data_IF_506378376550
#
_entry.id   IF_506378376550
#
_cell.length_a   1.000
_cell.length_b   1.000
_cell.length_c   1.000
_cell.angle_alpha   90.00
_cell.angle_beta   90.00
_cell.angle_gamma   90.00
#
_symmetry.space_group_name_H-M   'P 1'
#
loop_
_entity.id
_entity.type
_entity.pdbx_description
1 polymer ?
#
# COMPACT_ATOMS: atom_id res chain seq x y z
N UNK A 1 3.94 -3.21 20.06
CA UNK A 1 3.51 -4.30 18.32
C UNK A 1 2.30 -3.27 17.72
N UNK A 2 1.27 -2.19 18.20
CA UNK A 2 0.50 -1.08 16.91
C UNK A 2 1.45 -0.60 16.21
N UNK A 3 2.33 -0.27 16.13
CA UNK A 3 3.29 0.55 14.87
C UNK A 3 3.63 -0.36 14.07
N UNK A 4 4.41 -2.21 13.95
CA UNK A 4 4.68 -2.84 13.69
C UNK A 4 3.36 -3.35 12.68
N UNK A 5 2.37 -3.11 13.06
CA UNK A 5 1.41 -4.05 12.69
C UNK A 5 0.43 -2.86 11.55
N UNK A 6 0.93 -1.68 12.11
CA UNK A 6 0.80 -0.13 10.77
C UNK A 6 1.40 -0.67 9.76
N UNK A 7 2.46 -1.11 9.96
CA UNK A 7 3.44 -1.03 9.36
C UNK A 7 3.47 -2.09 8.17
N UNK A 8 2.96 -3.00 8.22
CA UNK A 8 2.64 -3.98 7.51
C UNK A 8 1.59 -3.77 6.92
N UNK A 9 -0.13 -3.22 7.20
CA UNK A 9 -1.17 -2.30 6.75
C UNK A 9 -0.78 -1.65 5.70
N UNK A 10 0.13 -0.36 5.99
CA UNK A 10 0.69 0.30 4.98
C UNK A 10 0.95 -0.02 3.72
N UNK A 11 2.08 -1.32 3.67
CA UNK A 11 2.73 -2.21 2.80
C UNK A 11 1.30 -2.55 2.10
N UNK A 12 0.71 -3.50 2.80
CA UNK A 12 -0.54 -4.13 2.26
C UNK A 12 -1.57 -3.77 1.45
N UNK A 13 -2.03 -2.08 1.91
CA UNK A 13 -2.80 -1.60 1.07
C UNK A 13 -2.48 -0.94 0.14
N UNK A 14 -1.06 -0.33 -0.40
CA UNK A 14 -0.49 0.08 -1.27
C UNK A 14 -0.33 -0.92 -2.05
N UNK A 15 -0.26 -2.25 -2.48
CA UNK A 15 -0.72 -3.27 -2.75
C UNK A 15 -2.03 -3.41 -3.59
N UNK A 16 -2.46 -3.72 -2.56
CA UNK A 16 -4.17 -3.81 -2.78
C UNK A 16 -4.57 -2.75 -4.07
N UNK A 17 -4.11 -1.53 -3.55
CA UNK A 17 -4.27 -0.46 -4.33
C UNK A 17 -3.66 -0.78 -5.57
N UNK A 18 -2.53 -0.68 -6.00
CA UNK A 18 -1.75 -0.86 -6.85
C UNK A 18 -2.06 -2.16 -8.09
N UNK A 19 -2.74 -3.14 -7.36
CA UNK A 19 -2.46 -4.56 -8.44
C UNK A 19 -3.91 -4.57 -8.16
N UNK A 20 -5.03 -3.80 -8.32
CA UNK A 20 -6.65 -4.22 -8.30
C UNK A 20 -7.00 -4.48 -9.60
N UNK A 21 -6.20 -3.59 -10.59
CA UNK A 21 -7.23 -4.38 -11.99
C UNK A 21 -6.50 -5.73 -12.21
N UNK A 22 -5.21 -5.93 -11.70
CA UNK A 22 -4.48 -7.39 -12.02
C UNK A 22 -5.12 -8.23 -11.66
N UNK A 23 -5.85 -7.66 -10.15
CA UNK A 23 -6.69 -8.69 -9.21
C UNK A 23 -7.49 -9.01 -10.00
N UNK A 24 -8.70 -7.81 -10.36
CA UNK A 24 -9.86 -8.29 -10.62
C UNK A 24 -9.99 -8.61 -12.34
N UNK A 25 -8.45 -8.89 -12.93
CA UNK A 25 -8.71 -9.58 -14.35
C UNK A 25 -8.37 -11.28 -13.80
N UNK A 26 -8.11 -11.64 -12.76
CA UNK A 26 -8.33 -12.82 -12.10
C UNK A 26 -9.09 -13.35 -11.35
N UNK A 27 -10.96 -12.01 -11.45
CA UNK A 27 -12.06 -12.27 -10.54
C UNK A 27 -11.74 -12.05 -8.98
N UNK A 28 -10.88 -11.62 -8.39
CA UNK A 28 -10.77 -11.09 -7.13
C UNK A 28 -10.57 -9.48 -7.07
N UNK A 29 -11.54 -9.13 -5.73
CA UNK A 29 -11.71 -7.76 -5.35
C UNK A 29 -11.56 -7.80 -3.87
N UNK A 30 -10.49 -6.99 -3.57
CA UNK A 30 -10.27 -6.51 -2.14
C UNK A 30 -10.20 -5.18 -1.92
N UNK A 31 -10.53 -4.57 -2.50
CA UNK A 31 -11.00 -3.41 -2.07
C UNK A 31 -11.98 -3.10 -1.13
N UNK A 32 -12.28 -2.29 0.21
CA UNK A 32 -13.26 -2.35 1.13
C UNK A 32 -14.62 -1.64 0.68
N UNK A 33 -15.90 -2.29 0.17
CA UNK A 33 -17.16 -2.56 -0.50
C UNK A 33 -17.97 -1.43 0.06
N UNK A 34 -17.54 -1.30 1.54
CA UNK A 34 -18.59 0.44 2.42
C UNK A 34 -17.70 1.35 1.67
N UNK A 35 -16.29 1.68 1.52
CA UNK A 35 -16.18 2.69 1.09
C UNK A 35 -16.56 3.22 0.27
N UNK A 36 -16.51 1.92 -0.83
CA UNK A 36 -17.06 2.57 -2.36
C UNK A 36 -18.61 2.62 -2.41
N UNK A 37 -19.23 2.15 -1.55
CA UNK A 37 -20.32 2.39 -1.43
C UNK A 37 -21.04 3.33 -1.08
N UNK A 38 -20.35 4.13 0.20
CA UNK A 38 -20.79 5.17 0.28
C UNK A 38 -20.46 6.47 -0.64
N UNK A 39 -19.25 6.14 -1.25
CA UNK A 39 -19.07 6.91 -2.79
C UNK A 39 -20.19 6.92 -4.06
N UNK A 40 -21.30 6.16 -3.80
CA UNK A 40 -22.58 4.98 -4.71
C UNK A 40 -21.50 4.38 -5.90
N UNK A 41 -20.10 3.64 -5.42
CA UNK A 41 -19.62 2.56 -6.17
C UNK A 41 -19.90 1.48 -6.34
N UNK A 42 -20.18 1.21 -7.24
CA UNK A 42 -20.75 -0.81 -7.01
C UNK A 42 -19.35 -1.47 -7.42
N UNK A 43 -18.65 -1.69 -6.81
CA UNK A 43 -17.02 -2.31 -7.02
C UNK A 43 -17.19 -3.50 -8.28
N UNK A 44 -18.39 -4.62 -8.30
CA UNK A 44 -19.10 -5.62 -8.82
C UNK A 44 -19.40 -4.97 -10.48
N UNK A 45 -19.26 -3.38 -10.91
CA UNK A 45 -19.60 -3.63 -11.92
C UNK A 45 -18.15 -2.73 -12.70
N UNK A 46 -17.41 -2.29 -11.99
CA UNK A 46 -16.45 -1.27 -12.20
C UNK A 46 -15.74 -2.55 -13.34
N UNK A 47 -15.40 -1.83 -14.51
CA UNK A 47 -14.27 -1.98 -15.48
C UNK A 47 -13.15 -0.91 -15.70
N UNK A 48 -12.10 -1.97 -16.28
CA UNK A 48 -10.93 -0.57 -17.30
C UNK A 48 -10.90 0.52 -17.34
N UNK A 49 -10.72 1.76 -17.61
CA UNK A 49 -11.31 3.33 -18.44
C UNK A 49 -12.38 3.19 -18.06
N UNK A 50 -13.37 2.75 -17.42
CA UNK A 50 -14.85 3.23 -17.48
C UNK A 50 -15.02 3.63 -15.57
N UNK A 51 -13.98 4.21 -14.77
CA UNK A 51 -14.23 4.59 -13.76
C UNK A 51 -14.92 5.81 -13.46
N UNK A 52 -15.29 6.53 -12.34
CA UNK A 52 -16.10 7.89 -12.30
C UNK A 52 -15.48 8.58 -10.90
N UNK A 53 -16.03 9.77 -10.57
CA UNK A 53 -15.54 10.26 -9.86
C UNK A 53 -15.60 10.00 -8.39
N UNK A 54 -16.87 8.98 -8.07
CA UNK A 54 -17.07 8.34 -6.76
C UNK A 54 -15.96 7.44 -6.65
N UNK A 55 -15.54 6.44 -7.55
CA UNK A 55 -14.26 5.46 -7.35
C UNK A 55 -12.80 6.51 -7.23
N UNK A 56 -12.74 7.61 -7.68
CA UNK A 56 -11.71 8.74 -7.43
C UNK A 56 -11.70 9.02 -6.13
N UNK A 57 -12.82 9.45 -5.26
CA UNK A 57 -13.32 9.68 -4.41
C UNK A 57 -12.80 8.50 -3.03
N UNK A 58 -13.17 7.19 -3.14
CA UNK A 58 -13.07 6.11 -2.76
C UNK A 58 -11.49 5.71 -2.91
N UNK A 59 -11.11 6.00 -4.38
CA UNK A 59 -9.04 5.42 -4.31
C UNK A 59 -8.46 6.87 -2.83
N UNK A 60 -8.76 8.44 -3.28
CA UNK A 60 -7.89 9.35 -2.56
C UNK A 60 -8.38 9.00 -1.02
N UNK A 61 -9.41 8.50 -0.60
CA UNK A 61 -10.12 8.14 0.87
C UNK A 61 -8.35 6.84 1.37
N UNK A 62 -8.74 6.00 0.90
CA UNK A 62 -7.71 5.02 1.07
C UNK A 62 -6.30 4.69 0.72
N UNK A 63 -6.03 6.01 0.22
CA UNK A 63 -4.67 6.39 -0.29
C UNK A 63 -4.64 7.06 1.12
N UNK A 64 -5.36 7.75 1.15
CA UNK A 64 -5.17 8.93 2.83
C UNK A 64 -4.71 7.66 3.98
N UNK A 65 -5.56 6.65 4.31
CA UNK A 65 -5.27 5.45 5.63
C UNK A 65 -4.13 5.18 5.11
N UNK A 66 -3.93 4.58 3.96
CA UNK A 66 -2.50 4.04 3.40
C UNK A 66 -1.38 4.86 4.11
N UNK A 67 -1.53 6.09 3.51
CA UNK A 67 -0.61 7.08 4.16
C UNK A 67 -0.50 7.21 5.28
N UNK A 68 -1.60 7.33 6.33
CA UNK A 68 -1.87 7.32 7.81
C UNK A 68 -0.76 6.03 8.51
N UNK A 69 -0.89 5.03 7.77
CA UNK A 69 0.47 3.67 8.05
C UNK A 69 1.44 3.96 7.83
N UNK A 70 1.48 4.10 6.50
CA UNK A 70 3.22 4.53 6.09
C UNK A 70 3.91 5.70 7.67
N UNK A 71 3.69 6.71 7.83
CA UNK A 71 4.15 7.57 8.91
C UNK A 71 3.79 6.88 9.57
N UNK A 72 3.25 5.97 10.93
CA UNK A 72 3.48 4.90 11.63
C UNK A 72 4.68 4.30 11.25
N UNK A 73 4.96 3.55 9.89
CA UNK A 73 5.56 2.88 9.33
C UNK A 73 7.08 3.42 9.68
N UNK A 74 7.00 4.56 9.10
CA UNK A 74 8.16 5.86 9.41
C UNK A 74 8.49 6.08 11.26
N UNK A 75 7.87 6.06 11.71
CA UNK A 75 7.88 6.33 13.24
C UNK A 75 8.62 4.80 13.91
N UNK A 76 7.76 3.23 13.09
CA UNK A 76 8.56 2.24 13.59
C UNK A 76 10.29 2.17 12.88
N UNK A 77 9.93 2.79 11.91
CA UNK A 77 12.17 2.65 11.54
C UNK A 77 12.68 3.39 12.39
N UNK A 78 11.96 4.48 12.49
CA UNK A 78 13.53 5.65 13.40
C UNK A 78 12.81 4.63 15.38
N UNK A 79 12.47 3.82 15.32
CA UNK A 79 12.69 3.45 16.63
C UNK A 79 14.05 2.58 16.54
N UNK A 80 14.00 1.98 15.48
CA UNK A 80 15.45 1.26 15.09
C UNK A 80 16.23 1.81 15.50
N UNK A 81 17.77 1.03 16.28
CA UNK A 81 18.92 2.05 16.82
C UNK A 81 19.27 2.95 15.88
N UNK A 82 20.01 3.55 15.33
CA UNK A 82 21.19 4.07 14.14
C UNK A 82 22.91 2.72 14.72
N UNK A 83 22.70 2.42 15.26
CA UNK A 83 23.79 1.46 15.30
C UNK A 83 23.15 -0.09 14.56
N UNK A 84 22.03 0.01 13.96
CA UNK A 84 21.26 -1.05 13.07
C UNK A 84 21.17 -0.35 11.57
N UNK A 85 21.95 0.22 10.91
CA UNK A 85 22.05 0.67 9.56
C UNK A 85 21.23 -0.73 8.66
N UNK A 86 21.47 -1.70 8.70
CA UNK A 86 20.71 -2.58 7.63
C UNK A 86 19.49 -2.69 7.41
N UNK A 87 18.93 -3.02 9.05
CA UNK A 87 17.39 -3.28 9.01
C UNK A 87 16.93 -1.74 8.89
N UNK A 88 17.22 -0.51 8.83
CA UNK A 88 16.94 0.94 8.72
C UNK A 88 16.33 0.91 7.36
N UNK A 89 18.17 1.02 6.51
CA UNK A 89 17.69 0.66 5.11
C UNK A 89 17.03 -0.46 4.77
N UNK A 90 16.32 -1.04 5.32
CA UNK A 90 15.40 -2.55 4.79
C UNK A 90 13.91 -2.11 4.76
N UNK A 91 13.30 -1.45 6.12
CA UNK A 91 12.60 -0.35 6.44
C UNK A 91 12.35 0.31 5.28
N UNK A 92 12.98 1.21 5.36
CA UNK A 92 13.46 2.54 4.32
C UNK A 92 12.54 2.24 3.08
N UNK A 93 13.50 1.10 2.54
CA UNK A 93 13.61 0.93 1.41
C UNK A 93 11.72 0.11 0.46
N UNK A 94 11.18 -0.42 1.99
CA UNK A 94 10.09 -0.68 1.66
C UNK A 94 8.72 0.37 1.76
N UNK A 95 9.52 1.14 2.56
CA UNK A 95 8.20 2.28 3.34
C UNK A 95 8.49 3.41 2.10
N UNK A 96 9.65 3.86 1.33
CA UNK A 96 9.75 4.40 0.41
C UNK A 96 8.99 4.05 -1.03
N UNK A 97 9.45 2.88 -1.46
CA UNK A 97 8.41 2.36 -2.83
C UNK A 97 6.90 2.46 -2.48
N UNK A 98 6.25 2.06 -1.30
CA UNK A 98 5.28 2.26 -1.08
C UNK A 98 4.51 3.62 -1.18
N UNK A 99 5.21 4.81 -0.37
CA UNK A 99 4.59 6.29 -0.48
C UNK A 99 5.13 6.79 -2.34
N UNK A 100 5.74 6.72 -2.97
CA UNK A 100 6.03 6.86 -4.34
C UNK A 100 4.93 5.75 -5.30
N UNK A 101 4.48 4.73 -5.10
CA UNK A 101 3.26 3.91 -5.32
C UNK A 101 2.23 4.51 -5.52
N UNK A 102 1.78 5.10 -3.92
CA UNK A 102 0.54 5.69 -3.84
C UNK A 102 0.38 7.11 -4.47
N UNK A 103 2.15 8.13 -4.26
CA UNK A 103 1.59 8.99 -5.19
C UNK A 103 1.61 9.28 -6.86
N UNK A 104 1.69 7.86 -7.32
CA UNK A 104 1.72 7.35 -8.67
C UNK A 104 0.00 7.10 -8.81
N UNK A 105 -0.42 6.34 -8.18
CA UNK A 105 -2.02 6.23 -8.13
C UNK A 105 -3.01 7.48 -8.00
N UNK A 106 -2.44 8.24 -6.70
CA UNK A 106 -2.51 9.71 -6.38
C UNK A 106 -2.62 10.72 -8.13
N UNK A 107 -1.69 10.29 -8.63
CA UNK A 107 -1.75 11.63 -9.72
C UNK A 107 -2.32 10.92 -11.25
N UNK A 108 -2.37 9.45 -11.22
CA UNK A 108 -3.60 9.29 -11.68
C UNK A 108 -4.39 7.88 -11.26
N UNK A 109 -5.79 8.51 -11.00
CA UNK A 109 -6.47 7.92 -10.34
C UNK A 109 -7.38 6.70 -11.33
N UNK A 110 -7.80 7.66 -13.01
CA UNK A 110 -8.05 6.48 -13.98
C UNK A 110 -6.71 5.45 -14.33
N UNK A 111 -5.66 5.12 -13.62
CA UNK A 111 -5.24 4.28 -14.14
C UNK A 111 -5.74 2.47 -14.66
N UNK A 112 -5.52 1.96 -15.87
CA UNK A 112 -6.19 1.09 -16.22
C UNK A 112 -5.63 -0.49 -15.49
N UNK A 113 -3.96 -0.37 -15.42
CA UNK A 113 -2.91 -1.53 -14.96
C UNK A 113 -2.41 -0.93 -14.01
N UNK A 114 -1.64 -1.79 -13.33
CA UNK A 114 -0.89 -1.65 -12.34
C UNK A 114 0.49 -1.54 -13.09
N UNK A 115 1.11 -1.94 -13.80
CA UNK A 115 1.76 -1.22 -15.23
C UNK A 115 2.27 0.32 -15.05
N UNK A 116 0.93 1.15 -15.03
CA UNK A 116 0.58 2.53 -15.19
C UNK A 116 1.32 3.56 -14.11
N UNK A 117 1.01 2.83 -12.80
CA UNK A 117 1.22 3.10 -11.39
C UNK A 117 2.59 2.60 -10.59
N UNK A 118 3.50 1.80 -11.69
CA UNK A 118 4.18 1.20 -11.14
C UNK A 118 5.57 2.16 -11.15
N UNK A 119 5.82 1.85 -9.92
CA UNK A 119 7.96 2.73 -9.87
C UNK A 119 8.62 1.89 -10.41
N UNK A 120 9.19 2.99 -11.17
CA UNK A 120 10.27 3.09 -12.33
C UNK A 120 11.30 2.45 -11.70
N UNK A 121 12.26 1.46 -12.40
CA UNK A 121 13.95 1.51 -11.66
C UNK A 121 14.60 2.42 -11.17
N UNK A 122 14.98 3.41 -11.91
CA UNK A 122 15.58 4.31 -11.65
C UNK A 122 15.23 5.09 -10.40
N UNK A 123 13.69 5.11 -10.24
CA UNK A 123 13.17 5.44 -8.57
C UNK A 123 13.34 4.54 -7.18
N UNK A 124 13.69 3.91 -7.90
CA UNK A 124 13.84 2.32 -7.19
C UNK A 124 15.51 2.55 -6.77
N UNK A 125 16.28 3.03 -7.57
CA UNK A 125 17.92 3.00 -7.13
C UNK A 125 18.03 4.42 -6.60
N UNK A 126 17.22 5.38 -7.08
CA UNK A 126 16.77 6.86 -6.03
C UNK A 126 16.95 6.69 -5.11
N UNK A 127 15.97 6.02 -4.33
CA UNK A 127 15.07 5.69 -3.20
C UNK A 127 16.49 4.85 -2.22
N UNK A 128 16.72 3.79 -2.99
CA UNK A 128 17.99 3.39 -2.30
C UNK A 128 19.29 4.19 -1.95
N UNK A 129 19.71 5.06 -2.65
CA UNK A 129 20.51 6.08 -2.68
C UNK A 129 20.27 7.09 -1.30
N UNK A 130 19.29 7.72 -1.62
CA UNK A 130 19.01 8.72 -0.44
C UNK A 130 18.42 8.17 0.42
N UNK A 131 18.04 7.33 0.77
CA UNK A 131 17.54 6.29 2.15
C UNK A 131 19.22 5.78 2.58
N UNK A 132 19.74 5.52 2.05
CA UNK A 132 21.45 4.80 2.22
C UNK A 132 22.41 6.13 2.81
N UNK A 133 21.99 7.30 2.25
CA UNK A 133 22.84 8.91 2.37
C UNK A 133 22.60 9.34 4.43
N UNK A 134 21.30 9.11 4.38
CA UNK A 134 20.23 10.01 5.55
C UNK A 134 20.15 8.72 6.70
N UNK A 135 20.15 7.90 6.33
CA UNK A 135 20.13 6.57 7.09
C UNK A 135 20.22 6.81 8.61
N UNK A 136 21.54 7.91 9.17
CA UNK A 136 22.19 7.98 10.27
C UNK A 136 21.20 9.02 11.02
N UNK A 137 20.33 9.67 10.34
CA UNK A 137 19.41 10.92 10.56
C UNK A 137 17.93 10.91 10.88
N UNK A 138 17.24 11.10 11.60
CA UNK A 138 16.59 10.84 11.68
C UNK A 138 15.15 12.18 11.33
N UNK A 139 15.97 13.25 11.49
CA UNK A 139 15.41 14.84 11.09
C UNK A 139 15.25 14.76 9.55
N UNK A 140 16.47 14.00 8.76
CA UNK A 140 16.51 14.11 7.66
C UNK A 140 15.67 13.09 6.26
N UNK A 141 15.31 11.65 7.33
CA UNK A 141 14.62 10.59 7.49
C UNK A 141 13.11 11.39 7.41
N UNK A 142 12.60 12.15 8.52
CA UNK A 142 11.51 12.67 8.10
C UNK A 142 11.06 13.45 6.99
N UNK A 143 12.23 14.63 7.00
CA UNK A 143 11.81 15.09 5.83
C UNK A 143 11.87 14.74 4.52
N UNK A 144 12.68 13.78 4.19
CA UNK A 144 13.05 13.13 3.26
C UNK A 144 11.14 12.30 2.92
N UNK A 145 10.78 11.77 4.02
CA UNK A 145 9.42 11.36 3.76
C UNK A 145 8.33 12.67 3.24
N UNK A 146 8.79 13.66 4.47
CA UNK A 146 7.19 14.49 3.95
C UNK A 146 7.20 15.00 2.41
N UNK A 147 8.69 14.93 2.18
CA UNK A 147 8.90 15.15 0.23
C UNK A 147 8.13 14.34 -0.51
N UNK A 148 8.77 13.38 -0.46
CA UNK A 148 7.74 12.08 -0.92
C UNK A 148 6.59 12.08 -0.36
N UNK A 149 6.02 12.09 0.86
CA UNK A 149 4.52 12.06 0.82
C UNK A 149 3.65 12.90 0.40
N UNK A 150 4.29 14.29 -0.28
CA UNK A 150 3.35 15.35 -0.31
C UNK A 150 2.72 15.50 -1.29
N UNK A 151 1.40 15.66 -0.91
CA UNK A 151 -0.04 15.99 -1.99
C UNK A 151 -0.50 14.47 -1.85
N UNK A 152 0.15 13.71 -0.96
CA UNK A 152 -0.96 12.48 -0.96
C UNK A 152 -2.11 13.14 0.67
N UNK A 153 -3.61 12.58 0.25
CA UNK A 153 -4.11 12.86 1.40
C UNK A 153 -3.96 12.14 2.38
N UNK A 154 -4.28 12.20 3.50
CA UNK A 154 -4.33 12.14 4.88
C UNK A 154 -5.44 11.83 5.77
N UNK A 155 -5.57 10.95 6.15
CA UNK A 155 -6.67 10.34 7.10
C UNK A 155 -6.66 10.74 8.35
N UNK A 156 -7.70 11.08 8.76
CA UNK A 156 -7.40 11.72 10.35
C UNK A 156 -7.32 10.10 11.20
N UNK A 157 -6.37 10.07 12.17
CA UNK A 157 -6.48 8.85 13.10
C UNK A 157 -7.56 8.16 13.55
N UNK A 158 -7.84 7.04 13.41
CA UNK A 158 -9.11 6.64 13.71
C UNK A 158 -10.14 5.85 12.34
N UNK A 159 -9.94 6.52 11.12
CA UNK A 159 -10.06 6.44 10.05
C UNK A 159 -9.63 4.91 9.52
N UNK A 160 -9.86 3.81 9.74
CA UNK A 160 -8.48 2.95 9.06
C UNK A 160 -9.07 1.30 9.66
N UNK A 161 -10.40 1.56 9.97
CA UNK A 161 -10.70 0.20 10.91
C UNK A 161 -11.30 -0.94 9.94
N UNK A 162 -11.74 -0.22 9.07
CA UNK A 162 -12.39 -0.86 7.51
C UNK A 162 -11.03 -2.14 7.19
N UNK A 163 -9.82 -1.52 7.27
CA UNK A 163 -8.82 -3.10 6.80
C UNK A 163 -9.12 -4.03 7.79
N UNK A 164 -9.33 -3.94 9.28
CA UNK A 164 -9.30 -4.95 10.10
C UNK A 164 -9.95 -6.02 10.00
N UNK A 165 -11.44 -5.44 8.73
CA UNK A 165 -12.13 -6.69 8.07
C UNK A 165 -12.15 -7.77 6.91
N UNK A 166 -11.32 -6.72 6.40
CA UNK A 166 -10.07 -7.35 5.46
C UNK A 166 -9.67 -8.41 5.53
N UNK A 167 -8.62 -8.60 6.77
CA UNK A 167 -7.85 -9.94 7.61
C UNK A 167 -8.88 -11.18 7.83
N UNK A 168 -10.24 -10.90 8.09
CA UNK A 168 -11.18 -11.85 8.12
C UNK A 168 -11.89 -12.64 7.38
N UNK A 169 -12.32 -11.72 5.96
CA UNK A 169 -12.61 -12.03 4.60
C UNK A 169 -11.57 -12.63 3.59
N UNK A 170 -9.96 -12.20 3.92
CA UNK A 170 -8.52 -12.92 3.14
C UNK A 170 -8.44 -14.58 4.08
N UNK A 171 -8.48 -14.68 5.23
CA UNK A 171 -8.36 -15.91 6.15
C UNK A 171 -9.21 -16.97 5.70
N UNK A 172 -11.04 -16.26 5.76
CA UNK A 172 -12.23 -17.09 5.32
C UNK A 172 -11.71 -17.50 3.54
N UNK A 173 -11.47 -16.69 2.82
CA UNK A 173 -11.91 -17.09 1.16
C UNK A 173 -10.14 -18.30 1.08
N UNK A 174 -9.14 -17.87 1.86
CA UNK A 174 -8.13 -18.65 1.89
C UNK A 174 -8.56 -20.31 2.47
N UNK A 175 -9.14 -20.57 3.17
CA UNK A 175 -9.71 -21.55 4.13
C UNK A 175 -10.67 -22.08 2.84
N UNK A 176 -10.79 -21.55 2.36
CA UNK A 176 -12.34 -22.59 1.22
C UNK A 176 -11.43 -23.40 0.07
N UNK A 177 -9.72 -22.58 -0.04
CA UNK A 177 -9.19 -23.03 -0.93
C UNK A 177 -8.42 -24.60 -0.51
N UNK A 178 -9.11 -24.74 0.48
CA UNK A 178 -7.79 -26.64 0.90
C UNK A 178 -8.31 -27.50 0.98
N UNK A 179 -8.82 -27.91 -0.75
CA UNK A 179 -8.82 -28.64 -1.59
C UNK A 179 -7.57 -28.51 -2.99
N UNK A 180 -6.81 -28.21 -2.60
CA UNK A 180 -5.44 -28.40 -4.05
C UNK A 180 -4.41 -29.26 -3.41
N UNK A 181 -3.99 -30.33 -4.04
CA UNK A 181 -2.77 -31.05 -3.56
C UNK A 181 -1.39 -30.66 -3.55
N UNK A 182 -0.96 -30.59 -2.38
CA UNK A 182 0.15 -29.45 -1.69
C UNK A 182 1.52 -29.91 -3.04
N UNK A 183 2.27 -28.59 -3.16
CA UNK A 183 3.35 -28.46 -4.16
C UNK A 183 4.38 -29.75 -4.29
N UNK A 184 4.58 -30.86 -3.49
CA UNK A 184 5.64 -32.03 -3.16
C UNK A 184 4.65 -32.68 -4.04
N UNK A 185 3.42 -33.01 -4.67
CA UNK A 185 3.21 -34.68 -4.83
C UNK A 185 2.57 -34.33 -7.03
N UNK A 186 3.94 -33.30 -7.04
CA UNK A 186 3.57 -32.83 -8.48
C UNK A 186 4.99 -33.22 -9.25
N UNK A 187 6.12 -33.25 -8.61
CA UNK A 187 7.36 -33.55 -8.85
C UNK A 187 8.05 -35.01 -8.67
N UNK A 188 7.81 -35.86 -8.13
CA UNK A 188 7.66 -37.02 -8.92
C UNK A 188 6.51 -37.96 -9.37
#
# INVERSE_FOLDING_TARGET
AELSVSFAQGLQMTNILKDFWEDRSRGACWLPQETFARHGVVLAELSPGRTGAGFDAGLSELIGVAHAHLRNALAYTLLIPRTEPGIRRFCLWALGLAVLTLRRIAANPAYTSGAEVKVSRPVVWLTRISTSLVVGDDRMLRRLFELAARGLPLAAPGIGDGFRQVRAAGAAGAAREDAAPSWQERVL
#
